data_IF_948825133859
#
_entry.id   IF_948825133859
#
_cell.length_a   1.000
_cell.length_b   1.000
_cell.length_c   1.000
_cell.angle_alpha   90.00
_cell.angle_beta   90.00
_cell.angle_gamma   90.00
#
_symmetry.space_group_name_H-M   'P 1'
#
loop_
_entity.id
_entity.type
_entity.pdbx_description
1 polymer ?
#
# COMPACT_ATOMS: atom_id res chain seq x y z
N UNK A 1 -7.15 13.44 19.88
CA UNK A 1 -6.12 13.18 18.69
C UNK A 1 -4.78 12.62 19.73
N UNK A 2 -4.39 13.17 20.39
CA UNK A 2 -3.24 12.61 21.70
C UNK A 2 -3.92 11.40 22.39
N UNK A 3 -4.60 11.84 23.29
CA UNK A 3 -5.80 11.14 24.08
C UNK A 3 -6.07 9.51 22.88
N UNK A 4 -6.69 9.86 22.03
CA UNK A 4 -7.44 8.75 21.31
C UNK A 4 -5.90 7.67 20.92
N UNK A 5 -4.78 8.42 20.70
CA UNK A 5 -3.86 7.67 19.77
C UNK A 5 -3.50 6.98 21.11
N UNK A 6 -2.95 7.23 22.20
CA UNK A 6 -2.52 6.72 23.68
C UNK A 6 -3.72 5.54 24.08
N UNK A 7 -4.86 6.00 23.30
CA UNK A 7 -5.78 4.20 24.18
C UNK A 7 -5.60 3.18 22.86
N UNK A 8 -5.35 4.21 21.82
CA UNK A 8 -4.92 2.36 20.51
C UNK A 8 -3.82 1.92 21.60
N UNK A 9 -2.63 2.63 21.60
CA UNK A 9 -1.13 1.86 21.82
C UNK A 9 -1.77 1.44 23.19
N UNK A 10 -2.62 1.54 24.10
CA UNK A 10 -2.34 0.91 25.33
C UNK A 10 -3.49 -0.12 24.66
N UNK A 11 -4.60 -0.37 23.87
CA UNK A 11 -4.56 -1.62 23.23
C UNK A 11 -4.16 -2.76 22.74
N UNK A 12 -3.86 -2.06 22.11
CA UNK A 12 -2.14 -2.80 20.78
C UNK A 12 -1.07 -3.54 21.84
N UNK A 13 -0.83 -3.19 23.10
CA UNK A 13 0.00 -3.51 24.25
C UNK A 13 -0.31 -4.80 24.36
N UNK A 14 -1.93 -5.05 24.86
CA UNK A 14 -2.29 -6.68 25.27
C UNK A 14 -1.62 -7.82 24.19
N UNK A 15 -1.01 -7.69 23.27
CA UNK A 15 0.09 -8.36 22.42
C UNK A 15 1.24 -9.08 23.03
N UNK A 16 1.60 -8.38 24.09
CA UNK A 16 2.62 -8.45 24.57
C UNK A 16 2.43 -9.53 25.96
N UNK A 17 1.27 -9.73 26.43
CA UNK A 17 1.06 -10.52 27.40
C UNK A 17 1.12 -12.24 26.75
N UNK A 18 0.74 -12.44 25.23
CA UNK A 18 1.10 -13.64 25.04
C UNK A 18 2.29 -14.10 24.50
N UNK A 19 2.87 -15.18 24.68
CA UNK A 19 3.94 -16.11 24.40
C UNK A 19 4.06 -16.13 23.17
N UNK A 20 4.63 -15.67 22.38
CA UNK A 20 5.06 -15.67 20.83
C UNK A 20 6.90 -16.40 20.35
N UNK A 21 7.43 -16.79 21.37
CA UNK A 21 8.32 -17.17 21.26
C UNK A 21 8.88 -18.55 20.40
N UNK A 22 9.42 -18.23 19.18
CA UNK A 22 9.25 -19.28 18.07
C UNK A 22 8.23 -19.27 17.26
N UNK A 23 7.13 -18.16 17.56
CA UNK A 23 6.06 -18.26 16.53
C UNK A 23 6.79 -17.17 15.34
N UNK A 24 6.79 -18.01 13.66
CA UNK A 24 6.95 -17.24 12.74
C UNK A 24 5.97 -16.36 12.19
N UNK A 25 6.67 -15.02 12.02
CA UNK A 25 5.50 -14.10 11.78
C UNK A 25 4.63 -14.58 10.25
N UNK A 26 3.34 -14.39 10.33
CA UNK A 26 2.40 -14.13 8.84
C UNK A 26 2.31 -13.17 8.16
N UNK A 27 3.52 -13.53 7.25
CA UNK A 27 3.32 -12.13 6.17
C UNK A 27 2.20 -12.19 5.35
N UNK A 28 2.11 -13.81 4.56
CA UNK A 28 1.43 -13.44 3.76
C UNK A 28 0.48 -15.03 3.86
N UNK A 29 -1.03 -15.24 3.41
CA UNK A 29 -1.35 -16.38 3.96
C UNK A 29 -1.51 -17.02 2.68
N UNK A 30 -0.71 -16.71 1.71
CA UNK A 30 -0.99 -17.80 0.54
C UNK A 30 0.70 -18.30 0.36
N UNK A 31 0.99 -19.53 -0.25
CA UNK A 31 2.31 -19.62 -0.21
C UNK A 31 2.99 -19.46 -1.71
N UNK A 32 2.69 -18.40 -1.94
CA UNK A 32 3.18 -17.96 -3.38
C UNK A 32 4.98 -17.43 -3.34
N UNK A 33 5.56 -17.69 -4.09
CA UNK A 33 6.84 -17.49 -4.03
C UNK A 33 7.51 -17.03 -5.53
N UNK A 34 8.24 -15.78 -5.58
CA UNK A 34 8.23 -15.52 -6.96
C UNK A 34 7.47 -15.67 -8.36
N UNK A 35 6.21 -15.09 -8.21
CA UNK A 35 5.26 -14.88 -9.07
C UNK A 35 5.77 -13.41 -10.20
N UNK A 36 6.47 -14.14 -11.22
CA UNK A 36 7.18 -13.01 -12.22
C UNK A 36 6.25 -13.00 -13.05
N UNK A 37 6.21 -11.59 -13.70
CA UNK A 37 5.66 -10.61 -15.02
C UNK A 37 6.23 -11.49 -16.00
N UNK A 38 5.44 -11.88 -17.04
CA UNK A 38 6.15 -12.00 -18.34
C UNK A 38 6.77 -10.91 -18.84
N UNK A 39 7.84 -10.67 -19.44
CA UNK A 39 8.39 -9.84 -20.60
C UNK A 39 7.73 -8.99 -21.62
N UNK A 40 6.70 -8.36 -21.62
CA UNK A 40 5.48 -8.67 -22.71
C UNK A 40 5.36 -6.82 -22.74
N UNK A 41 5.36 -6.53 -23.44
CA UNK A 41 4.54 -4.90 -23.88
C UNK A 41 2.77 -4.64 -24.01
N UNK A 42 2.15 -4.03 -23.28
CA UNK A 42 1.07 -4.08 -22.93
C UNK A 42 0.27 -2.44 -22.67
N UNK A 43 -0.16 -2.16 -23.99
CA UNK A 43 -1.11 -0.90 -23.57
C UNK A 43 -2.27 -0.84 -23.52
N UNK A 44 -2.23 -0.99 -21.48
CA UNK A 44 -3.49 -0.85 -20.95
C UNK A 44 -4.71 0.35 -21.07
N UNK A 45 -4.19 1.32 -21.04
CA UNK A 45 -5.13 2.94 -21.05
C UNK A 45 -4.21 3.31 -21.96
N UNK A 46 -5.51 4.31 -22.29
CA UNK A 46 -4.93 5.80 -23.61
C UNK A 46 -4.43 6.87 -22.74
N UNK A 47 -4.09 8.15 -23.33
CA UNK A 47 -3.79 9.27 -22.63
C UNK A 47 -4.72 9.94 -21.92
N UNK A 48 -5.45 10.03 -22.60
CA UNK A 48 -6.89 10.56 -21.74
C UNK A 48 -7.42 9.96 -20.90
N UNK A 49 -7.61 8.88 -20.47
CA UNK A 49 -7.75 7.61 -19.41
C UNK A 49 -6.35 8.10 -18.62
N UNK A 50 -5.59 8.19 -18.55
CA UNK A 50 -4.56 8.81 -17.30
C UNK A 50 -4.79 9.76 -16.74
N UNK A 51 -5.13 10.92 -17.71
CA UNK A 51 -5.37 11.73 -17.18
C UNK A 51 -6.63 12.27 -16.64
N UNK A 52 -7.56 11.22 -16.85
CA UNK A 52 -9.21 11.80 -16.31
C UNK A 52 -9.24 12.37 -15.02
N UNK A 53 -8.35 11.65 -14.14
CA UNK A 53 -8.07 12.00 -12.59
C UNK A 53 -7.51 13.13 -11.79
N UNK A 54 -6.72 13.51 -12.86
CA UNK A 54 -5.70 14.66 -12.82
C UNK A 54 -6.38 15.56 -11.73
N UNK A 55 -5.69 16.33 -10.18
CA UNK A 55 -6.30 17.50 -9.77
C UNK A 55 -6.05 19.19 -10.82
N UNK A 56 -4.76 18.91 -11.26
CA UNK A 56 -4.15 19.91 -12.50
C UNK A 56 -3.46 19.69 -13.42
N UNK A 57 -4.39 19.19 -14.72
CA UNK A 57 -2.94 18.81 -15.59
C UNK A 57 -3.00 20.14 -17.07
N UNK A 58 -2.37 19.86 -17.81
CA UNK A 58 -2.40 20.48 -19.35
C UNK A 58 -2.62 19.32 -20.52
N UNK A 59 -2.60 19.58 -21.41
CA UNK A 59 -2.97 19.02 -22.90
C UNK A 59 -2.03 17.69 -22.33
N UNK A 60 -1.05 17.57 -22.27
CA UNK A 60 -0.38 16.16 -21.99
C UNK A 60 0.57 16.28 -20.93
N UNK A 61 0.06 16.72 -19.77
CA UNK A 61 1.06 16.33 -18.22
C UNK A 61 0.33 16.36 -17.56
N UNK A 62 0.44 15.88 -16.22
CA UNK A 62 0.25 16.08 -14.62
C UNK A 62 0.98 17.46 -14.51
N UNK A 63 0.31 18.82 -14.07
CA UNK A 63 0.99 19.77 -13.84
C UNK A 63 1.35 19.91 -11.56
N UNK A 64 2.31 20.19 -11.06
CA UNK A 64 2.95 20.43 -9.68
C UNK A 64 3.29 21.51 -9.74
N UNK A 65 3.54 22.28 -8.40
CA UNK A 65 4.10 23.61 -7.76
C UNK A 65 5.52 23.49 -8.21
N UNK A 66 6.52 24.52 -8.49
CA UNK A 66 7.65 24.40 -8.48
C UNK A 66 8.62 24.64 -7.09
#
# INVERSE_FOLDING_TARGET
>A
MQGDMNKMLNFVDKINELDLDGVEPLAYMSDEVNILRADEVKQEITHDDALKNAPDKDTDYFRVPK
#
